data_IF_202735443054
#
_entry.id   IF_202735443054
#
_cell.length_a   1.000
_cell.length_b   1.000
_cell.length_c   1.000
_cell.angle_alpha   90.00
_cell.angle_beta   90.00
_cell.angle_gamma   90.00
#
_symmetry.space_group_name_H-M   'P 1'
#
loop_
_entity.id
_entity.type
_entity.pdbx_description
1 polymer ?
#
# COMPACT_ATOMS: atom_id res chain seq x y z
N UNK A 1 -0.08 -7.32 -7.94
CA UNK A 1 0.25 -6.53 -6.35
C UNK A 1 1.51 -6.22 -6.63
N UNK A 2 1.08 -4.54 -6.49
CA UNK A 2 2.65 -3.95 -6.54
C UNK A 2 3.20 -4.29 -4.76
N UNK A 3 4.33 -4.68 -4.65
CA UNK A 3 5.28 -4.91 -3.86
C UNK A 3 5.84 -3.61 -3.27
N UNK A 4 5.57 -3.21 -2.06
CA UNK A 4 6.44 -2.04 -1.43
C UNK A 4 7.82 -1.83 -1.53
N UNK A 5 8.55 -2.69 -1.38
CA UNK A 5 10.12 -3.22 -1.47
C UNK A 5 10.54 -3.32 -3.10
N UNK A 6 11.70 -2.85 -3.29
CA UNK A 6 12.14 -2.81 -4.77
C UNK A 6 12.77 -3.85 -4.73
N UNK A 7 12.78 -5.40 -5.41
CA UNK A 7 13.46 -6.56 -5.66
C UNK A 7 14.84 -6.11 -5.75
N UNK A 8 15.80 -6.50 -5.09
CA UNK A 8 17.38 -6.06 -5.43
C UNK A 8 17.24 -7.21 -6.28
N UNK A 9 17.49 -7.07 -7.74
CA UNK A 9 18.04 -8.50 -8.39
C UNK A 9 19.74 -7.82 -8.58
N UNK A 10 20.16 -8.77 -8.44
CA UNK A 10 22.02 -8.34 -8.55
C UNK A 10 22.62 -8.49 -9.89
N UNK A 11 21.48 -8.18 -11.06
CA UNK A 11 21.94 -7.93 -12.34
C UNK A 11 21.72 -6.31 -12.65
N UNK A 12 21.21 -5.44 -11.86
CA UNK A 12 20.61 -4.06 -11.62
C UNK A 12 21.76 -2.89 -10.21
N UNK A 13 22.43 -2.55 -11.28
CA UNK A 13 23.39 -1.64 -10.28
C UNK A 13 23.02 -0.66 -8.77
N UNK A 14 23.56 -0.81 -7.99
CA UNK A 14 23.50 -0.51 -6.94
C UNK A 14 21.96 0.67 -6.27
N UNK A 15 21.30 0.44 -6.18
CA UNK A 15 20.20 1.64 -6.02
C UNK A 15 20.71 2.20 -4.44
N UNK A 16 20.96 3.47 -4.02
CA UNK A 16 20.62 4.36 -2.80
C UNK A 16 19.35 3.61 -2.11
N UNK A 17 19.16 3.51 -0.72
CA UNK A 17 17.93 3.28 -0.13
C UNK A 17 16.89 4.24 -0.20
N UNK A 18 17.70 5.29 -1.00
CA UNK A 18 16.03 6.89 -0.79
C UNK A 18 15.57 6.85 -2.43
N UNK A 19 16.43 6.36 -3.52
CA UNK A 19 16.75 6.22 -5.08
C UNK A 19 14.98 5.15 -4.88
N UNK A 20 15.67 3.77 -4.04
CA UNK A 20 13.99 3.24 -4.22
C UNK A 20 13.14 3.43 -3.57
N UNK A 21 13.52 4.27 -2.36
CA UNK A 21 11.91 4.80 -1.79
C UNK A 21 11.34 6.12 -2.93
N UNK A 22 11.64 7.12 -3.28
CA UNK A 22 11.51 7.62 -4.65
C UNK A 22 11.19 6.82 -6.16
N UNK A 23 11.55 5.71 -6.08
CA UNK A 23 10.94 5.03 -7.59
C UNK A 23 9.47 4.76 -7.22
N UNK A 24 9.56 3.87 -6.11
CA UNK A 24 7.82 3.34 -5.59
C UNK A 24 6.95 4.48 -5.38
N UNK A 25 7.66 5.64 -4.79
CA UNK A 25 6.59 6.79 -4.11
C UNK A 25 6.00 6.90 -5.62
N UNK A 26 7.15 7.65 -6.31
CA UNK A 26 6.30 7.97 -7.89
C UNK A 26 5.16 7.29 -8.21
N UNK A 27 5.49 5.76 -8.86
CA UNK A 27 3.99 5.10 -8.74
C UNK A 27 3.73 4.86 -8.21
N UNK A 28 2.91 5.05 -6.95
CA UNK A 28 2.03 4.88 -6.18
C UNK A 28 0.84 6.53 -6.27
N UNK A 29 2.03 7.51 -6.21
CA UNK A 29 1.31 8.92 -6.51
C UNK A 29 0.74 9.18 -7.87
N UNK A 30 1.45 8.24 -9.01
CA UNK A 30 0.82 8.44 -10.36
C UNK A 30 -0.67 7.61 -10.32
N UNK A 31 -1.11 6.79 -9.77
CA UNK A 31 -1.81 5.36 -10.02
C UNK A 31 -2.98 6.20 -9.20
N UNK A 32 -2.36 6.87 -7.92
CA UNK A 32 -3.49 7.47 -6.69
C UNK A 32 -4.02 8.99 -7.35
N UNK A 33 -3.04 9.28 -8.58
CA UNK A 33 -3.30 10.45 -9.16
C UNK A 33 -4.69 10.71 -10.25
N UNK A 34 -4.13 9.53 -10.64
CA UNK A 34 -5.50 9.12 -12.01
C UNK A 34 -6.29 8.37 -11.42
N UNK A 35 -6.41 7.77 -10.41
CA UNK A 35 -7.84 7.14 -9.28
C UNK A 35 -8.50 8.31 -8.85
N UNK A 36 -8.08 9.52 -8.68
CA UNK A 36 -8.81 10.40 -7.79
C UNK A 36 -9.41 11.17 -9.09
N UNK A 37 -8.79 11.29 -10.08
CA UNK A 37 -9.01 12.25 -11.39
C UNK A 37 -10.41 11.42 -11.89
N UNK A 38 -10.10 10.02 -11.99
CA UNK A 38 -11.47 9.27 -12.57
C UNK A 38 -12.46 9.32 -11.46
N UNK A 39 -12.24 9.69 -10.27
CA UNK A 39 -13.34 9.44 -9.37
C UNK A 39 -14.09 10.79 -9.11
N UNK A 40 -13.01 12.27 -9.62
CA UNK A 40 -13.80 13.39 -9.28
C UNK A 40 -14.66 13.81 -10.71
N UNK A 41 -14.12 12.99 -12.07
CA UNK A 41 -14.79 12.97 -13.38
C UNK A 41 -15.99 12.51 -13.07
N UNK A 42 -16.02 11.15 -12.72
CA UNK A 42 -16.98 10.33 -12.39
C UNK A 42 -18.37 10.97 -11.62
N UNK A 43 -17.78 11.85 -10.55
CA UNK A 43 -18.79 12.99 -9.75
C UNK A 43 -19.25 13.71 -10.31
N UNK A 44 -19.13 14.45 -11.07
CA UNK A 44 -19.28 15.37 -12.22
C UNK A 44 -19.86 14.98 -13.56
N UNK A 45 -19.62 14.37 -13.75
CA UNK A 45 -20.05 13.67 -15.38
C UNK A 45 -21.49 12.72 -15.15
N UNK A 46 -20.87 11.40 -14.18
CA UNK A 46 -22.11 10.26 -13.77
C UNK A 46 -23.14 10.77 -12.88
N UNK A 47 -22.71 11.34 -12.23
CA UNK A 47 -23.61 11.43 -10.77
C UNK A 47 -24.34 12.70 -11.07
N UNK A 48 -23.83 13.65 -11.33
CA UNK A 48 -24.44 14.69 -12.12
C UNK A 48 -24.40 15.87 -10.69
N UNK A 49 -23.45 15.46 -9.71
CA UNK A 49 -23.06 16.54 -8.72
C UNK A 49 -23.01 17.91 -8.96
N UNK A 50 -23.76 18.45 -8.33
CA UNK A 50 -24.25 20.18 -8.56
C UNK A 50 -22.64 20.45 -7.57
N UNK A 51 -21.78 20.83 -8.51
CA UNK A 51 -20.49 21.92 -8.36
C UNK A 51 -20.88 23.33 -9.17
N UNK A 52 -20.02 24.00 -8.00
CA UNK A 52 -20.42 25.78 -8.73
C UNK A 52 -19.06 25.86 -9.40
N UNK A 53 -18.28 25.21 -8.84
CA UNK A 53 -16.26 25.29 -9.11
C UNK A 53 -16.11 23.96 -9.33
N UNK A 54 -16.19 23.41 -10.52
CA UNK A 54 -15.67 22.08 -11.06
C UNK A 54 -14.31 21.73 -10.53
N UNK A 55 -13.49 22.84 -11.08
CA UNK A 55 -11.86 22.89 -11.58
C UNK A 55 -11.50 23.18 -10.02
N UNK A 56 -12.05 23.68 -9.12
CA UNK A 56 -11.95 23.57 -7.30
C UNK A 56 -12.03 22.35 -6.82
N UNK A 57 -12.90 21.29 -7.22
CA UNK A 57 -13.30 20.04 -6.47
C UNK A 57 -12.33 19.43 -7.44
N UNK A 58 -12.20 19.45 -8.53
CA UNK A 58 -10.74 18.23 -8.62
C UNK A 58 -9.71 18.59 -8.69
N UNK A 59 -9.34 19.92 -8.34
CA UNK A 59 -7.98 20.34 -7.77
C UNK A 59 -7.93 20.01 -6.29
N UNK A 60 -8.99 20.06 -5.61
CA UNK A 60 -9.12 19.49 -3.97
C UNK A 60 -9.12 17.92 -4.43
N UNK A 61 -9.86 17.54 -4.98
CA UNK A 61 -9.77 15.87 -5.19
C UNK A 61 -8.17 15.28 -5.11
N UNK A 62 -7.29 15.82 -6.31
CA UNK A 62 -5.71 15.64 -6.94
C UNK A 62 -5.19 15.56 -5.77
N UNK A 63 -5.15 16.83 -4.85
CA UNK A 63 -4.65 17.54 -3.45
C UNK A 63 -4.58 16.94 -2.48
N UNK A 64 -5.74 16.31 -2.20
CA UNK A 64 -6.50 15.28 -1.50
C UNK A 64 -5.51 14.20 -1.32
N UNK A 65 -5.63 13.30 -2.83
CA UNK A 65 -5.41 12.20 -3.27
C UNK A 65 -3.59 11.83 -2.59
N UNK A 66 -2.97 12.81 -3.65
CA UNK A 66 -1.67 13.13 -3.67
C UNK A 66 -1.12 13.27 -1.68
N UNK A 67 -1.82 13.75 -0.87
CA UNK A 67 -1.61 14.06 0.96
C UNK A 67 -1.57 12.84 1.43
N UNK A 68 -3.05 12.06 0.83
CA UNK A 68 -3.23 10.34 1.51
C UNK A 68 -2.05 9.36 1.01
N UNK A 69 -1.76 9.83 -0.57
CA UNK A 69 -1.15 8.50 -0.93
C UNK A 69 0.27 8.26 0.00
N UNK A 70 0.73 9.89 -0.05
CA UNK A 70 2.22 9.86 0.71
C UNK A 70 2.18 9.74 2.32
N UNK A 71 0.89 9.55 3.15
CA UNK A 71 1.28 9.73 4.20
C UNK A 71 0.80 8.03 4.54
N UNK A 72 -0.03 7.07 3.61
CA UNK A 72 -0.06 5.65 3.12
C UNK A 72 1.16 5.11 3.08
N UNK A 73 2.05 5.64 2.56
CA UNK A 73 3.23 5.31 1.88
C UNK A 73 4.10 5.45 2.90
N UNK A 74 4.38 6.40 3.18
CA UNK A 74 5.31 6.96 4.61
C UNK A 74 4.70 5.65 5.85
N UNK A 75 3.81 5.36 6.01
CA UNK A 75 3.15 4.74 7.38
C UNK A 75 3.48 3.73 6.79
N UNK A 76 2.93 2.40 5.36
CA UNK A 76 3.37 1.37 5.34
C UNK A 76 5.13 1.15 4.84
N UNK A 77 6.00 1.91 4.42
CA UNK A 77 7.09 1.75 4.47
C UNK A 77 7.68 1.59 5.44
N UNK A 78 7.50 2.88 6.81
CA UNK A 78 7.87 2.96 7.95
C UNK A 78 7.86 1.41 8.91
N UNK A 79 6.77 1.39 8.84
CA UNK A 79 6.23 -0.39 9.75
C UNK A 79 6.25 -1.17 9.30
N UNK A 80 5.95 -1.40 7.97
CA UNK A 80 6.47 -2.81 6.92
C UNK A 80 4.15 -3.13 7.58
N UNK A 81 4.41 -4.51 7.84
CA UNK A 81 3.15 -4.99 8.52
C UNK A 81 2.30 -4.73 9.29
N UNK A 82 2.77 -4.31 10.88
CA UNK A 82 2.24 -2.88 11.48
C UNK A 82 2.05 -1.67 10.81
N UNK A 83 2.66 -0.81 10.23
CA UNK A 83 2.19 0.41 9.17
C UNK A 83 0.76 -0.43 8.20
N UNK A 84 0.70 -0.95 8.09
CA UNK A 84 -0.85 -1.43 6.78
C UNK A 84 -1.74 -1.60 7.97
N UNK A 85 -1.60 -2.33 8.96
CA UNK A 85 -2.59 -2.45 9.94
C UNK A 85 -3.03 -1.15 10.68
N UNK A 86 -2.17 -0.16 11.21
CA UNK A 86 -2.52 0.99 11.24
C UNK A 86 -3.11 2.04 10.61
N UNK A 87 -2.82 1.78 9.16
CA UNK A 87 -3.49 2.45 7.80
C UNK A 87 -5.00 2.15 7.84
N UNK A 88 -5.01 0.80 8.59
CA UNK A 88 -6.49 0.29 7.99
C UNK A 88 -7.45 1.04 9.51
N UNK A 89 -6.42 0.88 10.87
CA UNK A 89 -7.09 1.15 11.80
C UNK A 89 -7.83 3.33 11.64
N UNK A 90 -6.56 3.55 11.07
CA UNK A 90 -6.64 5.15 10.89
C UNK A 90 -7.48 5.61 9.88
N UNK A 91 -8.22 4.63 8.62
CA UNK A 91 -9.05 5.39 7.73
C UNK A 91 -10.43 4.60 7.92
N UNK A 92 -10.21 3.63 9.21
CA UNK A 92 -11.83 3.10 9.73
C UNK A 92 -11.90 4.64 10.55
N UNK A 93 -11.30 4.75 11.82
CA UNK A 93 -11.61 6.35 12.58
C UNK A 93 -11.89 7.23 11.56
N UNK A 94 -11.17 7.42 10.16
CA UNK A 94 -11.23 8.57 9.32
C UNK A 94 -13.05 8.74 9.19
N UNK A 95 -13.46 8.01 9.26
CA UNK A 95 -14.89 7.50 8.66
C UNK A 95 -15.98 8.59 9.03
N UNK A 96 -16.31 8.15 10.01
CA UNK A 96 -16.64 8.61 11.30
C UNK A 96 -16.45 10.15 11.78
N UNK A 97 -15.14 10.38 11.82
CA UNK A 97 -14.29 11.37 12.40
C UNK A 97 -14.08 12.51 11.62
N UNK A 98 -14.39 12.39 10.37
CA UNK A 98 -14.00 13.64 9.29
C UNK A 98 -15.29 13.95 8.96
N UNK A 99 -16.45 14.04 9.60
CA UNK A 99 -17.88 14.93 9.32
C UNK A 99 -17.93 14.34 7.96
N UNK A 100 -17.86 13.44 7.52
CA UNK A 100 -18.19 12.80 6.18
C UNK A 100 -19.86 12.73 5.51
N UNK A 101 -20.01 11.77 6.41
CA UNK A 101 -21.27 11.34 6.23
C UNK A 101 -22.03 11.68 7.00
N UNK A 102 -22.07 12.73 8.76
CA UNK A 102 -22.43 12.99 9.74
C UNK A 102 -22.38 14.12 10.23
N UNK A 103 -23.03 15.00 10.39
CA UNK A 103 -22.06 16.29 11.28
C UNK A 103 -21.70 15.97 12.16
N UNK A 104 -20.77 16.54 12.83
CA UNK A 104 -20.16 15.89 13.77
C UNK A 104 -20.42 16.63 15.15
N UNK A 105 -21.64 17.26 15.29
CA UNK A 105 -22.31 17.26 16.80
C UNK A 105 -22.85 16.13 16.40
N UNK A 106 -23.43 15.54 15.80
CA UNK A 106 -24.18 13.86 16.62
C UNK A 106 -23.46 13.31 16.66
N UNK A 107 -21.56 12.90 16.57
CA UNK A 107 -20.70 11.92 16.35
C UNK A 107 -20.22 11.85 18.40
N UNK A 108 -20.25 11.09 18.70
CA UNK A 108 -19.68 10.90 20.17
C UNK A 108 -18.11 11.92 20.11
N UNK A 109 -17.83 12.42 21.33
CA UNK A 109 -16.91 13.41 21.96
C UNK A 109 -15.46 12.93 21.60
N UNK A 110 -15.64 11.65 21.64
CA UNK A 110 -14.10 11.00 21.04
C UNK A 110 -13.72 11.34 19.81
N UNK A 111 -14.93 11.17 18.90
CA UNK A 111 -14.68 11.98 17.61
C UNK A 111 -14.75 13.20 16.63
N UNK A 112 -15.66 13.85 18.05
CA UNK A 112 -15.23 15.77 18.13
C UNK A 112 -13.94 15.61 18.48
N UNK A 113 -13.45 15.63 19.29
CA UNK A 113 -11.69 15.66 19.46
C UNK A 113 -10.76 15.39 18.72
N UNK A 114 -11.18 14.17 17.85
CA UNK A 114 -10.10 13.67 16.73
C UNK A 114 -9.99 14.36 15.94
N UNK A 115 -11.44 14.63 15.64
CA UNK A 115 -11.64 15.61 14.01
C UNK A 115 -11.03 16.70 13.38
N UNK A 116 -9.99 17.88 14.40
CA UNK A 116 -8.94 18.53 14.01
C UNK A 116 -7.43 17.87 13.43
N UNK A 117 -7.47 16.80 13.73
CA UNK A 117 -6.16 15.83 13.61
C UNK A 117 -6.48 15.04 12.36
N UNK A 118 -7.40 14.24 11.99
CA UNK A 118 -8.01 14.15 11.21
C UNK A 118 -7.45 14.49 9.31
N UNK A 119 -6.92 13.83 8.51
CA UNK A 119 -6.50 14.59 7.51
C UNK A 119 -8.23 14.33 6.43
N UNK A 120 -8.69 13.78 6.19
CA UNK A 120 -10.22 13.55 5.55
C UNK A 120 -10.90 15.10 5.99
N UNK A 121 -10.91 15.39 6.82
CA UNK A 121 -11.50 16.49 7.88
C UNK A 121 -10.96 17.46 6.72
N UNK A 122 -9.78 18.15 6.71
CA UNK A 122 -9.49 19.08 5.50
C UNK A 122 -9.96 19.06 4.03
N UNK A 123 -9.50 17.70 3.52
CA UNK A 123 -9.99 16.99 2.29
C UNK A 123 -11.65 17.42 1.99
N UNK A 124 -12.28 16.67 2.54
CA UNK A 124 -13.97 16.92 2.44
C UNK A 124 -14.28 18.16 2.91
N UNK A 125 -14.09 19.01 3.71
CA UNK A 125 -13.91 20.54 3.89
C UNK A 125 -13.86 21.35 2.66
N UNK A 126 -12.72 20.96 2.04
CA UNK A 126 -12.04 21.57 1.08
C UNK A 126 -13.12 20.96 -0.52
N UNK A 127 -13.52 20.17 -0.28
CA UNK A 127 -14.57 19.67 -1.74
C UNK A 127 -16.04 20.13 -1.79
N UNK A 128 -15.95 20.38 -0.18
CA UNK A 128 -17.61 20.94 0.10
C UNK A 128 -17.91 22.40 -0.37
N UNK A 129 -16.73 22.99 -0.07
CA UNK A 129 -16.43 24.89 -0.13
C UNK A 129 -15.96 24.28 -1.91
N UNK A 130 -15.55 23.86 -2.60
CA UNK A 130 -16.22 23.95 -4.30
C UNK A 130 -17.18 23.38 -5.10
N UNK A 131 -18.21 22.63 -4.22
CA UNK A 131 -19.46 22.35 -4.52
C UNK A 131 -20.28 23.89 -4.17
N UNK A 132 -19.96 24.08 -2.97
CA UNK A 132 -21.06 25.15 -2.47
C UNK A 132 -20.88 26.64 -2.84
N UNK A 133 -19.71 26.97 -3.26
CA UNK A 133 -19.60 28.18 -4.37
C UNK A 133 -17.98 29.09 -3.23
N UNK A 134 -17.27 28.30 -2.49
CA UNK A 134 -16.16 28.61 -2.22
C UNK A 134 -16.29 29.99 -1.14
N UNK A 135 -16.70 30.01 -0.11
CA UNK A 135 -17.36 31.22 0.67
C UNK A 135 -15.28 31.58 1.31
N UNK A 136 -15.12 32.62 1.06
CA UNK A 136 -14.06 33.41 1.22
C UNK A 136 -12.97 32.54 1.02
N UNK A 137 -12.19 32.45 2.37
CA UNK A 137 -10.84 32.05 2.41
C UNK A 137 -10.67 30.59 2.97
N UNK A 138 -11.74 29.65 2.84
CA UNK A 138 -12.08 28.70 3.94
C UNK A 138 -11.56 27.23 2.86
N UNK A 139 -11.78 27.19 1.38
CA UNK A 139 -11.29 26.44 0.74
C UNK A 139 -9.45 26.18 0.65
N UNK A 140 -8.92 27.43 0.43
CA UNK A 140 -7.20 27.81 0.66
C UNK A 140 -6.75 27.35 1.82
N UNK A 141 -7.52 27.81 3.09
CA UNK A 141 -7.28 27.26 4.51
C UNK A 141 -7.19 25.79 4.74
N UNK A 142 -8.37 25.14 4.50
CA UNK A 142 -8.27 23.49 4.47
C UNK A 142 -7.13 22.75 3.40
N UNK A 143 -6.96 23.59 2.50
CA UNK A 143 -5.88 23.08 1.80
C UNK A 143 -4.68 23.23 2.12
N UNK A 144 -4.05 24.29 3.10
CA UNK A 144 -3.02 24.17 3.67
C UNK A 144 -2.99 23.52 4.92
N UNK A 145 -4.05 23.46 5.44
CA UNK A 145 -3.84 22.55 6.23
C UNK A 145 -3.63 21.07 6.35
N UNK A 146 -4.46 20.41 5.18
CA UNK A 146 -3.70 19.30 3.96
C UNK A 146 -2.70 19.25 4.16
N UNK A 147 -1.86 20.47 3.51
CA UNK A 147 -0.67 20.26 3.28
C UNK A 147 0.55 20.15 4.25
N UNK A 148 -0.23 20.63 5.78
CA UNK A 148 0.92 20.61 7.31
C UNK A 148 0.95 18.84 7.01
N UNK A 149 0.10 17.60 6.51
CA UNK A 149 0.48 16.06 6.71
C UNK A 149 1.23 16.17 5.88
N UNK A 150 1.72 16.28 4.76
CA UNK A 150 3.51 15.99 4.06
C UNK A 150 4.35 15.97 4.50
N UNK A 151 5.14 17.93 5.17
CA UNK A 151 6.25 17.08 6.01
C UNK A 151 6.31 15.81 7.26
N UNK A 152 5.27 15.50 8.02
CA UNK A 152 5.13 14.85 8.41
C UNK A 152 5.08 13.15 8.14
N UNK A 153 4.26 13.03 7.11
CA UNK A 153 4.81 11.99 6.10
C UNK A 153 6.17 11.55 5.45
N UNK A 154 6.87 12.92 5.74
CA UNK A 154 8.17 12.77 4.46
C UNK A 154 8.98 12.31 6.10
N UNK A 155 8.99 12.79 6.92
CA UNK A 155 9.68 12.65 8.06
C UNK A 155 9.66 11.47 8.65
N UNK A 156 8.22 10.50 8.63
CA UNK A 156 8.13 9.68 9.19
C UNK A 156 8.71 8.42 7.86
N UNK A 157 8.53 8.69 6.59
CA UNK A 157 9.01 7.78 5.63
C UNK A 157 10.69 7.97 5.23
N UNK A 158 11.19 8.85 5.43
CA UNK A 158 12.82 9.58 5.29
C UNK A 158 13.40 9.24 7.00
N UNK A 159 13.11 9.62 7.75
CA UNK A 159 13.33 10.02 9.26
C UNK A 159 13.37 8.76 10.02
N UNK A 160 11.90 8.26 10.15
CA UNK A 160 12.02 7.69 11.35
C UNK A 160 12.25 5.92 11.09
N UNK A 161 12.08 6.11 9.48
CA UNK A 161 12.37 4.32 8.79
C UNK A 161 13.65 3.84 9.28
N UNK A 162 14.98 4.79 9.68
CA UNK A 162 16.09 4.59 9.90
C UNK A 162 16.07 3.57 11.04
N UNK A 163 15.36 4.53 11.99
CA UNK A 163 15.62 4.09 13.50
C UNK A 163 13.94 2.93 13.47
N UNK A 164 13.46 2.16 12.80
CA UNK A 164 12.51 1.70 12.92
C UNK A 164 13.25 -0.07 11.87
N UNK A 165 14.15 -0.22 11.60
CA UNK A 165 14.77 -1.03 10.88
C UNK A 165 15.02 -2.42 12.03
N UNK A 166 15.51 -1.68 13.45
CA UNK A 166 15.58 -2.89 14.02
C UNK A 166 14.36 -3.68 14.51
N UNK A 167 13.48 -2.75 14.68
CA UNK A 167 11.78 -3.33 15.52
C UNK A 167 11.11 -3.96 14.00
N UNK A 168 11.44 -3.01 13.15
CA UNK A 168 10.82 -4.33 12.20
C UNK A 168 11.78 -5.59 11.69
N UNK A 169 12.86 -6.48 11.84
CA UNK A 169 13.28 -7.94 11.86
C UNK A 169 13.21 -7.77 13.22
N UNK A 170 12.83 -7.32 14.33
CA UNK A 170 12.41 -8.27 15.47
C UNK A 170 11.07 -8.65 15.50
N UNK A 171 9.83 -8.09 14.93
CA UNK A 171 8.59 -8.61 14.04
C UNK A 171 8.29 -9.60 12.74
N UNK A 172 9.02 -9.11 11.82
CA UNK A 172 9.84 -9.89 10.94
C UNK A 172 9.69 -11.59 11.17
N UNK A 173 11.08 -11.90 11.93
CA UNK A 173 11.36 -12.44 12.96
C UNK A 173 9.72 -13.56 13.56
N UNK A 174 9.47 -12.84 14.34
CA UNK A 174 8.38 -13.23 15.27
C UNK A 174 6.94 -13.82 14.11
N UNK A 175 7.01 -13.23 13.10
CA UNK A 175 5.78 -13.14 12.53
C UNK A 175 6.12 -14.11 11.34
N UNK A 176 7.07 -14.92 11.10
CA UNK A 176 7.80 -16.29 10.50
C UNK A 176 7.45 -16.99 11.56
N UNK A 177 7.71 -16.98 12.84
CA UNK A 177 7.78 -17.89 13.67
C UNK A 177 6.24 -18.20 14.01
N UNK A 178 5.20 -17.08 13.67
CA UNK A 178 4.18 -17.96 13.56
C UNK A 178 3.45 -18.20 12.68
N UNK A 179 4.23 -18.77 11.48
CA UNK A 179 3.14 -19.06 10.32
C UNK A 179 2.32 -18.53 9.42
N UNK A 180 2.57 -16.91 9.98
CA UNK A 180 1.12 -16.28 9.97
C UNK A 180 1.63 -15.57 8.44
N UNK A 181 2.86 -15.31 7.87
CA UNK A 181 3.01 -15.05 6.44
C UNK A 181 2.99 -16.08 5.63
N UNK A 182 3.14 -17.17 5.78
CA UNK A 182 3.06 -18.37 4.79
C UNK A 182 1.92 -17.94 3.57
N UNK A 183 1.18 -17.26 3.40
CA UNK A 183 -0.08 -16.91 2.33
C UNK A 183 1.06 -15.46 1.28
N UNK A 184 1.95 -14.60 2.07
CA UNK A 184 2.50 -13.84 1.09
C UNK A 184 3.32 -14.09 0.28
N UNK A 185 4.53 -15.08 1.30
CA UNK A 185 6.07 -15.54 0.27
C UNK A 185 5.47 -16.92 -0.39
N UNK A 186 4.45 -17.54 -0.62
CA UNK A 186 4.30 -18.94 -1.36
C UNK A 186 4.37 -18.38 -2.70
N UNK A 187 4.83 -17.45 -3.49
CA UNK A 187 4.58 -16.84 -4.78
C UNK A 187 6.23 -17.04 -5.12
N UNK A 188 7.58 -16.82 -3.83
CA UNK A 188 8.36 -16.39 -4.40
C UNK A 188 9.84 -17.31 -3.10
N UNK A 189 9.43 -18.25 -2.16
CA UNK A 189 10.51 -19.03 -1.83
C UNK A 189 10.85 -20.23 -3.17
N UNK A 190 11.80 -19.30 -3.55
CA UNK A 190 12.58 -20.23 -4.67
C UNK A 190 14.00 -20.27 -3.24
N UNK A 191 13.64 -21.40 -2.89
CA UNK A 191 14.70 -22.28 -1.93
C UNK A 191 16.07 -21.50 -2.28
N UNK A 192 16.42 -20.72 -1.30
CA UNK A 192 17.86 -20.21 -1.54
C UNK A 192 18.48 -21.61 -1.16
N UNK A 193 18.30 -22.26 -1.64
CA UNK A 193 19.43 -23.54 -1.45
C UNK A 193 20.90 -23.52 -1.02
N UNK A 194 21.25 -23.11 0.23
CA UNK A 194 22.37 -22.91 0.57
C UNK A 194 23.28 -22.97 0.10
N UNK A 195 24.53 -22.27 -0.63
CA UNK A 195 25.37 -23.09 -1.71
C UNK A 195 26.27 -24.09 -1.21
N UNK A 196 26.29 -24.30 -0.13
CA UNK A 196 26.94 -25.16 0.44
C UNK A 196 25.49 -26.61 0.35
N UNK A 197 24.50 -26.40 0.79
CA UNK A 197 23.53 -28.02 0.18
C UNK A 197 24.08 -27.92 -1.30
N UNK A 198 23.95 -26.74 -1.94
CA UNK A 198 23.90 -27.19 -3.07
C UNK A 198 25.10 -27.99 -3.96
N UNK A 199 26.61 -27.77 -3.16
CA UNK A 199 27.36 -28.39 -3.36
C UNK A 199 27.42 -29.56 -2.57
N UNK A 200 26.92 -29.58 -1.36
CA UNK A 200 26.68 -31.07 -0.90
C UNK A 200 25.96 -32.39 -1.65
N UNK A 201 24.76 -32.11 -2.43
CA UNK A 201 23.93 -32.90 -3.40
C UNK A 201 25.05 -32.75 -4.68
N UNK A 202 25.78 -31.75 -5.15
CA UNK A 202 26.76 -31.98 -6.54
C UNK A 202 27.56 -33.13 -5.96
N UNK A 203 27.83 -33.17 -4.90
CA UNK A 203 29.35 -34.04 -4.47
C UNK A 203 28.69 -35.57 -4.32
N UNK A 204 27.27 -35.70 -4.10
CA UNK A 204 26.89 -37.24 -3.97
C UNK A 204 26.10 -37.15 -4.77
N UNK A 205 26.60 -37.82 -6.13
CA UNK A 205 25.77 -38.01 -7.12
C UNK A 205 24.83 -38.65 -7.16
N UNK A 206 24.89 -39.97 -6.36
CA UNK A 206 23.93 -41.12 -6.51
C UNK A 206 22.58 -40.65 -5.98
N UNK A 207 22.78 -39.61 -4.70
CA UNK A 207 21.49 -38.68 -4.40
C UNK A 207 20.80 -38.05 -5.05
N UNK A 208 21.66 -37.58 -6.03
CA UNK A 208 21.06 -36.48 -6.81
C UNK A 208 20.37 -37.18 -7.98
N UNK A 209 20.76 -38.17 -8.42
CA UNK A 209 20.57 -38.97 -9.10
C UNK A 209 18.88 -39.75 -9.24
N UNK A 210 19.00 -40.32 -8.08
CA UNK A 210 17.72 -40.73 -7.47
C UNK A 210 16.38 -39.82 -7.33
N UNK A 211 16.99 -38.54 -6.75
CA UNK A 211 16.06 -37.22 -6.30
C UNK A 211 15.59 -37.02 -7.79
N UNK A 212 16.25 -36.98 -8.70
CA UNK A 212 15.89 -36.66 -10.02
C UNK A 212 14.90 -37.39 -10.93
N UNK A 213 15.05 -38.86 -10.71
CA UNK A 213 14.26 -40.03 -10.95
C UNK A 213 12.69 -39.68 -10.41
N UNK A 214 13.25 -39.52 -8.67
CA UNK A 214 11.46 -39.48 -7.97
C UNK A 214 11.01 -38.06 -8.58
N UNK A 215 11.57 -37.16 -8.80
CA UNK A 215 10.68 -35.65 -9.52
C UNK A 215 10.55 -36.13 -10.97
N UNK A 216 11.03 -36.88 -11.37
CA UNK A 216 10.57 -37.65 -12.83
C UNK A 216 9.22 -38.36 -13.01
N UNK A 217 9.07 -39.32 -12.14
CA UNK A 217 8.16 -39.81 -11.87
C UNK A 217 7.12 -39.62 -11.44
N UNK A 218 6.93 -38.56 -10.39
CA UNK A 218 6.05 -37.57 -9.83
C UNK A 218 5.38 -36.70 -10.71
N UNK A 219 6.43 -36.16 -11.54
CA UNK A 219 5.93 -35.10 -12.89
C UNK A 219 5.39 -35.74 -13.74
N UNK A 220 5.71 -36.82 -14.24
CA UNK A 220 5.10 -38.00 -14.74
C UNK A 220 3.58 -39.24 -14.11
N UNK A 221 3.37 -39.30 -13.14
CA UNK A 221 2.69 -38.94 -12.54
C UNK A 221 1.54 -38.07 -12.37
N UNK A 222 1.12 -36.94 -12.58
CA UNK A 222 1.03 -35.75 -12.28
C UNK A 222 0.59 -35.22 -13.57
N UNK A 223 1.24 -35.34 -14.86
CA UNK A 223 1.14 -35.73 -16.13
C UNK A 223 -0.09 -35.82 -16.70
N UNK A 224 -0.17 -37.42 -16.32
CA UNK A 224 -1.39 -38.56 -16.67
C UNK A 224 -2.83 -38.06 -16.44
N UNK A 225 -2.48 -37.67 -14.61
CA UNK A 225 -3.56 -37.39 -13.92
C UNK A 225 -4.28 -36.30 -14.19
N UNK A 226 -3.68 -34.96 -15.20
CA UNK A 226 -4.07 -33.72 -15.62
C UNK A 226 -4.41 -34.38 -17.49
N UNK A 227 -3.91 -34.95 -18.07
CA UNK A 227 -4.39 -35.67 -19.32
C UNK A 227 -5.49 -36.22 -18.65
N UNK A 228 -5.91 -37.31 -18.17
CA UNK A 228 -7.09 -37.64 -17.70
C UNK A 228 -8.39 -37.12 -17.38
N UNK A 229 -7.83 -35.66 -16.83
CA UNK A 229 -9.05 -35.28 -16.54
C UNK A 229 -9.27 -34.11 -17.72
N UNK A 230 -8.36 -33.62 -18.39
CA UNK A 230 -8.33 -32.96 -19.95
C UNK A 230 -9.41 -33.69 -20.36
N UNK A 231 -8.81 -34.90 -20.74
CA UNK A 231 -10.21 -36.08 -21.76
C UNK A 231 -11.25 -35.95 -21.16
N UNK A 232 -12.04 -35.91 -19.91
CA UNK A 232 -13.15 -35.88 -19.18
C UNK A 232 -13.77 -34.33 -19.10
N UNK A 233 -13.47 -33.71 -19.98
CA UNK A 233 -13.88 -32.18 -19.86
C UNK A 233 -14.21 -31.69 -21.17
N UNK A 234 -13.96 -32.50 -22.16
CA UNK A 234 -14.28 -32.73 -23.53
C UNK A 234 -15.27 -33.90 -23.97
#
# INVERSE_FOLDING_TARGET
IFKLEVDRDKRVRSFTPTQAYFGRWMLFIMVGLVQALIICLGDIFLLKAQCEHPLAFIGAGLWSSFVYVNLIYALSITFKHIGKAVCVILVILQIPGSAGTYPIEMTPTFFRSLHPLLPFTYGINAMREAMAGMYGNLYWKDLACLSLFLPIAFLLGLGVRLLMLNLNRMFDKKLEETGLMMCEESGMTRERVKLSTALQILADQETFRDKMIEKAELFEKNYQKWTKIGFLLI
#
